data_IF_434749121982
#
_entry.id   IF_434749121982
#
_cell.length_a   1.000
_cell.length_b   1.000
_cell.length_c   1.000
_cell.angle_alpha   90.00
_cell.angle_beta   90.00
_cell.angle_gamma   90.00
#
_symmetry.space_group_name_H-M   'P 1'
#
loop_
_entity.id
_entity.type
_entity.pdbx_description
1 polymer ?
#
# COMPACT_ATOMS: atom_id res chain seq x y z
N UNK A 1 144.97 12.98 46.80
CA UNK A 1 145.18 13.31 45.69
C UNK A 1 144.63 13.02 44.33
N UNK A 2 144.68 13.25 43.11
CA UNK A 2 144.42 13.00 42.17
C UNK A 2 142.37 13.95 42.00
N UNK A 3 141.86 14.64 41.15
CA UNK A 3 141.62 15.10 40.00
C UNK A 3 140.04 14.54 40.25
N UNK A 4 139.04 15.63 40.45
CA UNK A 4 137.85 15.66 39.68
C UNK A 4 138.32 16.10 38.40
N UNK A 5 138.08 14.99 37.41
CA UNK A 5 138.41 15.28 35.97
C UNK A 5 136.60 16.44 35.55
N UNK A 6 137.04 17.62 35.54
CA UNK A 6 136.32 18.65 34.69
C UNK A 6 136.22 17.98 33.39
N UNK A 7 134.67 17.45 33.02
CA UNK A 7 133.77 16.82 31.94
C UNK A 7 134.35 18.11 31.29
N UNK A 8 135.08 18.02 29.55
CA UNK A 8 135.17 19.20 28.88
C UNK A 8 133.94 20.37 28.96
N UNK A 9 134.59 21.72 28.77
CA UNK A 9 133.01 22.68 28.81
C UNK A 9 132.34 22.19 27.26
N UNK A 10 133.04 21.72 26.07
CA UNK A 10 132.36 21.17 25.57
C UNK A 10 131.45 20.34 25.66
N UNK A 11 131.44 19.22 25.72
CA UNK A 11 130.62 18.01 26.43
C UNK A 11 129.58 18.17 27.49
N UNK A 12 129.76 19.27 28.17
CA UNK A 12 128.85 19.96 29.25
C UNK A 12 127.34 20.51 27.96
N UNK A 13 128.53 21.52 27.27
CA UNK A 13 127.38 22.00 26.39
C UNK A 13 127.06 21.72 24.86
N UNK A 14 127.37 20.43 25.03
CA UNK A 14 126.63 19.43 24.12
C UNK A 14 125.47 18.40 24.04
N UNK A 15 125.57 17.91 25.34
CA UNK A 15 124.49 17.40 25.93
C UNK A 15 123.74 18.22 26.78
N UNK A 16 123.76 19.30 26.74
CA UNK A 16 122.65 20.30 27.47
C UNK A 16 121.98 20.85 26.32
N UNK A 17 122.63 21.34 25.07
CA UNK A 17 122.07 21.98 23.73
C UNK A 17 121.09 20.71 23.17
N UNK A 18 122.18 19.22 22.94
CA UNK A 18 121.01 18.44 22.79
C UNK A 18 119.79 17.86 23.38
N UNK A 19 120.21 17.49 24.83
CA UNK A 19 119.02 16.85 25.61
C UNK A 19 118.00 18.68 25.31
N UNK A 20 118.12 19.94 25.51
CA UNK A 20 117.12 20.11 25.61
C UNK A 20 116.75 20.94 23.73
N UNK A 21 116.98 20.62 22.98
CA UNK A 21 116.73 20.41 21.54
C UNK A 21 115.86 19.41 21.56
N UNK A 22 116.38 18.31 22.01
CA UNK A 22 115.90 16.87 21.63
C UNK A 22 114.11 16.79 22.40
N UNK A 23 114.40 17.91 24.10
CA UNK A 23 113.31 17.39 24.57
C UNK A 23 111.89 18.65 23.87
N UNK A 24 112.54 19.74 23.46
CA UNK A 24 111.83 20.83 22.82
C UNK A 24 111.28 20.10 21.37
N UNK A 25 112.14 20.11 21.06
CA UNK A 25 111.50 19.07 19.44
C UNK A 25 110.68 18.02 19.55
N UNK A 26 110.71 17.19 20.75
CA UNK A 26 109.91 16.00 21.24
C UNK A 26 108.68 16.82 21.74
N UNK A 27 108.71 17.18 22.71
CA UNK A 27 107.27 17.81 23.39
C UNK A 27 106.57 18.60 22.46
N UNK A 28 107.04 19.66 21.52
CA UNK A 28 106.15 20.48 20.37
C UNK A 28 106.02 19.71 19.52
N UNK A 29 106.53 18.65 18.86
CA UNK A 29 105.69 17.82 18.00
C UNK A 29 104.51 16.95 18.24
N UNK A 30 105.08 15.89 19.85
CA UNK A 30 103.80 15.41 20.29
C UNK A 30 102.87 16.22 20.57
N UNK A 31 102.71 17.67 21.15
CA UNK A 31 101.46 18.03 21.75
C UNK A 31 100.77 18.80 20.56
N UNK A 32 101.92 19.12 19.57
CA UNK A 32 101.00 19.41 18.05
C UNK A 32 100.19 17.97 17.32
N UNK A 33 101.15 16.85 17.22
CA UNK A 33 100.27 15.43 16.92
C UNK A 33 98.89 15.07 17.65
N UNK A 34 99.29 15.52 19.03
CA UNK A 34 98.22 14.90 19.83
C UNK A 34 96.99 15.93 19.85
N UNK A 35 97.04 17.47 19.87
CA UNK A 35 96.14 18.33 19.73
C UNK A 35 95.34 18.22 18.47
N UNK A 36 96.01 17.93 17.43
CA UNK A 36 95.83 17.54 15.75
C UNK A 36 94.45 16.50 16.08
N UNK A 37 95.16 15.15 16.86
CA UNK A 37 94.37 14.08 16.50
C UNK A 37 92.76 14.04 17.87
N UNK A 38 93.15 15.13 18.73
CA UNK A 38 91.90 15.37 19.21
C UNK A 38 91.06 16.18 18.72
N UNK A 39 91.53 17.24 17.87
CA UNK A 39 90.35 17.99 17.57
C UNK A 39 89.86 17.09 16.14
N UNK A 40 90.70 16.29 15.48
CA UNK A 40 89.91 15.49 14.48
C UNK A 40 88.86 14.13 15.01
N UNK A 41 89.08 13.35 16.08
CA UNK A 41 88.22 12.41 16.63
C UNK A 41 87.31 13.82 17.55
N UNK A 42 87.09 14.80 17.97
CA UNK A 42 86.12 15.48 18.29
C UNK A 42 85.59 15.93 17.33
N UNK A 43 86.02 16.54 15.97
CA UNK A 43 85.04 17.01 15.22
C UNK A 43 84.28 15.56 14.79
N UNK A 44 84.84 14.49 14.47
CA UNK A 44 84.46 13.23 13.40
C UNK A 44 83.38 13.03 14.79
N UNK A 45 83.72 13.09 15.90
CA UNK A 45 82.31 12.43 17.07
C UNK A 45 81.23 13.33 17.36
N UNK A 46 81.71 14.82 16.88
CA UNK A 46 80.51 15.72 17.18
C UNK A 46 79.42 15.61 15.64
N UNK A 47 80.43 15.59 14.78
CA UNK A 47 79.81 15.78 13.26
C UNK A 47 78.99 14.26 13.27
N UNK A 48 79.80 12.98 13.36
CA UNK A 48 78.73 11.92 13.18
C UNK A 48 77.74 12.41 14.50
N UNK A 49 78.14 12.15 15.37
CA UNK A 49 76.47 12.29 16.55
C UNK A 49 75.84 12.92 16.32
N UNK A 50 75.87 13.84 15.92
CA UNK A 50 75.50 15.99 15.55
C UNK A 50 73.68 15.16 13.95
N UNK A 51 74.75 14.89 13.24
CA UNK A 51 74.24 14.64 11.85
C UNK A 51 73.38 13.31 12.17
N UNK A 52 74.07 12.19 12.80
CA UNK A 52 73.43 10.62 12.91
C UNK A 52 71.96 11.08 13.95
N UNK A 53 72.05 11.83 14.77
CA UNK A 53 71.21 11.61 15.66
C UNK A 53 69.94 12.61 15.08
N UNK A 54 70.63 14.14 14.24
CA UNK A 54 69.48 14.76 14.22
C UNK A 54 69.06 14.26 13.02
N UNK A 55 69.44 14.00 11.64
CA UNK A 55 69.27 13.31 11.03
C UNK A 55 68.37 12.08 10.96
N UNK A 56 68.36 10.97 11.83
CA UNK A 56 67.66 10.19 11.80
C UNK A 56 66.93 9.97 13.12
N UNK A 57 66.96 11.02 14.00
CA UNK A 57 65.86 11.10 14.72
C UNK A 57 64.52 12.36 14.09
N UNK A 58 64.87 13.26 13.42
CA UNK A 58 64.27 14.18 12.45
C UNK A 58 63.40 12.98 11.64
N UNK A 59 64.41 12.57 10.83
CA UNK A 59 63.87 11.78 9.43
C UNK A 59 62.77 10.57 9.90
N UNK A 60 63.02 9.60 10.42
CA UNK A 60 62.68 8.64 11.44
C UNK A 60 61.03 8.97 12.24
N UNK A 61 60.86 10.27 12.77
CA UNK A 61 59.96 11.05 14.13
C UNK A 61 59.14 11.77 12.73
N UNK A 62 59.34 12.17 11.26
CA UNK A 62 58.62 12.82 10.23
C UNK A 62 57.63 12.40 9.96
N UNK A 63 58.88 11.30 9.51
CA UNK A 63 58.13 9.93 8.17
C UNK A 63 57.41 9.04 8.62
N UNK A 64 57.54 8.41 10.08
CA UNK A 64 56.73 7.57 10.92
C UNK A 64 55.29 8.58 11.56
N UNK A 65 55.25 9.41 11.77
CA UNK A 65 54.19 10.42 12.64
C UNK A 65 53.60 11.20 11.44
N UNK A 66 54.28 11.24 10.12
CA UNK A 66 53.62 11.99 8.98
C UNK A 66 53.11 10.85 8.29
N UNK A 67 53.66 9.54 8.04
CA UNK A 67 52.83 8.44 7.00
C UNK A 67 52.12 7.73 8.05
N UNK A 68 52.49 7.63 9.31
CA UNK A 68 51.10 6.76 10.21
C UNK A 68 49.72 7.51 10.66
N UNK A 69 50.14 8.72 11.07
CA UNK A 69 48.82 9.49 10.68
C UNK A 69 48.16 10.03 9.93
N UNK A 70 48.70 10.44 8.77
CA UNK A 70 47.89 10.39 7.44
C UNK A 70 47.31 9.29 7.01
N UNK A 71 48.39 8.28 6.98
CA UNK A 71 47.60 6.99 6.28
C UNK A 71 46.36 6.55 7.51
N UNK A 72 46.70 6.16 8.76
CA UNK A 72 45.63 6.09 9.66
C UNK A 72 44.92 6.37 9.58
N UNK A 73 44.69 8.51 9.47
CA UNK A 73 43.59 8.71 9.66
C UNK A 73 42.59 8.55 8.67
N UNK A 74 43.23 8.98 7.48
CA UNK A 74 42.66 8.89 5.94
C UNK A 74 41.97 7.59 5.77
N UNK A 75 42.59 6.69 5.97
CA UNK A 75 41.87 5.32 6.06
C UNK A 75 40.75 5.12 6.56
N UNK A 76 41.33 5.19 8.24
CA UNK A 76 40.21 5.00 8.98
C UNK A 76 39.24 5.97 9.09
N UNK A 77 38.83 6.77 8.56
CA UNK A 77 37.86 8.10 8.62
C UNK A 77 37.10 7.91 7.73
N UNK A 78 38.60 7.37 6.20
CA UNK A 78 37.96 6.75 4.95
C UNK A 78 36.57 6.31 4.77
N UNK A 79 37.29 4.71 5.17
CA UNK A 79 36.91 3.93 5.54
C UNK A 79 35.41 3.57 6.56
N UNK A 80 35.54 3.81 7.58
CA UNK A 80 34.52 3.96 8.71
C UNK A 80 33.17 4.79 8.11
N UNK A 81 33.85 6.29 7.70
CA UNK A 81 32.82 7.59 7.42
C UNK A 81 32.01 6.55 5.97
N UNK A 82 32.84 6.48 4.84
CA UNK A 82 31.89 5.67 3.67
C UNK A 82 31.64 4.34 3.83
N UNK A 83 31.88 3.27 4.69
CA UNK A 83 31.39 1.98 5.04
C UNK A 83 30.12 2.35 5.92
N UNK A 84 30.18 3.11 6.68
CA UNK A 84 29.21 3.18 8.10
C UNK A 84 27.83 4.24 7.37
N UNK A 85 28.81 4.99 6.43
CA UNK A 85 27.40 5.95 5.81
C UNK A 85 26.50 5.26 4.61
N UNK A 86 27.37 4.79 3.83
CA UNK A 86 26.98 3.66 2.77
C UNK A 86 26.07 2.45 3.54
N UNK A 87 26.52 1.82 4.29
CA UNK A 87 26.01 0.40 4.56
C UNK A 87 24.28 1.26 5.74
N UNK A 88 24.96 2.39 6.37
CA UNK A 88 23.70 3.00 7.24
C UNK A 88 22.29 3.36 6.68
N UNK A 89 22.54 4.35 5.83
CA UNK A 89 21.64 4.98 4.90
C UNK A 89 21.36 3.78 3.64
N UNK A 90 22.06 3.06 2.89
CA UNK A 90 21.32 1.74 2.03
C UNK A 90 20.84 0.79 2.69
N UNK A 91 21.08 0.61 3.66
CA UNK A 91 20.11 -0.68 4.65
C UNK A 91 19.05 0.07 5.20
N UNK A 92 19.37 1.25 6.03
CA UNK A 92 17.69 2.15 6.34
C UNK A 92 16.90 2.44 5.37
N UNK A 93 17.57 2.99 4.14
CA UNK A 93 16.46 3.70 3.09
C UNK A 93 15.90 2.44 2.42
N UNK A 94 16.65 1.44 2.12
CA UNK A 94 16.10 -0.14 1.77
C UNK A 94 15.22 -0.58 2.35
N UNK A 95 15.38 -0.74 3.48
CA UNK A 95 14.36 -1.51 4.86
C UNK A 95 13.28 -0.87 4.80
N UNK A 96 13.67 0.65 5.75
CA UNK A 96 12.44 1.59 6.08
C UNK A 96 11.87 1.67 4.56
N UNK A 97 11.91 1.96 3.26
CA UNK A 97 11.21 2.21 1.84
C UNK A 97 10.39 0.83 1.21
N UNK A 98 10.92 -0.21 1.78
CA UNK A 98 11.22 -1.47 1.37
C UNK A 98 9.91 -2.05 2.60
N UNK A 99 10.00 -2.09 3.84
CA UNK A 99 9.00 -2.17 4.55
C UNK A 99 7.70 -1.52 4.36
N UNK A 100 7.95 -0.11 4.59
CA UNK A 100 7.02 0.69 4.43
C UNK A 100 5.94 0.73 3.43
N UNK A 101 6.50 0.67 2.11
CA UNK A 101 5.90 0.65 0.99
C UNK A 101 5.22 -0.97 1.02
N UNK A 102 5.38 -1.54 0.90
CA UNK A 102 5.24 -3.17 1.03
C UNK A 102 3.87 -3.40 1.73
N UNK A 103 4.04 -3.01 3.14
CA UNK A 103 3.37 -2.91 4.42
C UNK A 103 2.23 -1.98 3.95
N UNK A 104 2.44 -0.72 3.76
CA UNK A 104 1.33 0.16 3.42
C UNK A 104 0.55 0.13 1.99
N UNK A 105 1.41 -0.63 1.10
CA UNK A 105 0.75 -0.74 -0.03
C UNK A 105 -0.38 -2.11 -0.23
N UNK A 106 0.22 -2.99 1.06
CA UNK A 106 -0.22 -4.28 1.29
C UNK A 106 -2.05 -4.24 1.99
N UNK A 107 -1.77 -3.22 3.11
CA UNK A 107 -2.36 -3.26 4.00
C UNK A 107 -3.48 -2.26 3.23
N UNK A 108 -3.26 -1.15 2.37
CA UNK A 108 -4.00 -0.15 2.23
C UNK A 108 -5.08 -0.91 0.86
N UNK A 109 -4.45 -1.68 -0.31
CA UNK A 109 -4.58 -2.46 -1.18
C UNK A 109 -5.46 -3.75 -0.12
N UNK A 110 -5.26 -4.32 0.40
CA UNK A 110 -6.19 -5.08 1.00
C UNK A 110 -7.27 -4.40 1.39
N UNK A 111 -7.19 -4.10 2.40
CA UNK A 111 -8.22 -3.23 3.09
C UNK A 111 -9.30 -2.46 2.58
N UNK A 112 -8.73 -1.36 1.33
CA UNK A 112 -9.64 -0.73 0.91
C UNK A 112 -10.48 -1.79 -0.46
N UNK A 113 -9.38 -2.83 -0.77
CA UNK A 113 -10.34 -3.62 -1.92
C UNK A 113 -11.25 -4.68 -1.74
N UNK A 114 -10.64 -5.52 -0.35
CA UNK A 114 -11.76 -6.40 0.51
C UNK A 114 -13.27 -6.04 1.25
N UNK A 115 -13.02 -4.21 2.03
CA UNK A 115 -13.88 -3.85 2.63
C UNK A 115 -15.02 -3.42 1.49
N UNK A 116 -14.30 -1.99 0.29
CA UNK A 116 -15.00 -1.39 -0.62
C UNK A 116 -15.85 -2.76 -1.56
N UNK A 117 -15.20 -3.91 -1.80
CA UNK A 117 -15.48 -4.91 -3.14
C UNK A 117 -16.67 -5.56 -2.09
N UNK A 118 -16.57 -6.35 -0.62
CA UNK A 118 -17.45 -6.74 0.20
C UNK A 118 -18.48 -5.88 0.66
N UNK A 119 -18.24 -4.48 1.05
CA UNK A 119 -19.51 -3.58 1.72
C UNK A 119 -20.38 -3.50 0.20
N UNK A 120 -19.71 -2.63 -1.06
CA UNK A 120 -20.36 -2.09 -1.95
C UNK A 120 -21.17 -4.02 -2.67
N UNK A 121 -20.40 -4.71 -3.18
CA UNK A 121 -21.20 -6.18 -3.61
C UNK A 121 -22.21 -6.26 -2.41
N UNK A 122 -22.09 -6.38 -1.42
CA UNK A 122 -23.26 -7.29 -0.69
C UNK A 122 -24.34 -6.42 -0.32
N UNK A 123 -23.74 -4.84 -0.05
CA UNK A 123 -25.29 -3.82 0.22
C UNK A 123 -26.12 -3.39 -1.26
N UNK A 124 -24.77 -3.78 -2.19
CA UNK A 124 -26.13 -3.57 -3.81
C UNK A 124 -26.73 -4.49 -4.36
N UNK A 125 -26.11 -5.74 -3.67
CA UNK A 125 -26.79 -7.02 -4.33
C UNK A 125 -27.78 -7.67 -3.05
N UNK A 126 -27.59 -6.90 -1.60
CA UNK A 126 -29.05 -6.97 -0.60
C UNK A 126 -29.94 -5.80 -1.03
N UNK A 127 -29.42 -4.81 -1.15
CA UNK A 127 -30.52 -3.91 -1.17
C UNK A 127 -31.29 -3.91 -2.64
N UNK A 128 -30.66 -4.11 -3.70
CA UNK A 128 -31.09 -4.48 -4.86
C UNK A 128 -31.99 -5.77 -5.49
N UNK A 129 -31.02 -6.68 -4.63
CA UNK A 129 -32.13 -8.05 -4.57
C UNK A 129 -33.66 -7.89 -3.89
N UNK A 130 -33.40 -7.49 -2.61
CA UNK A 130 -34.16 -7.22 -2.19
C UNK A 130 -35.41 -6.06 -2.20
N UNK A 131 -35.09 -5.09 -2.49
CA UNK A 131 -35.82 -3.91 -2.56
C UNK A 131 -36.61 -4.74 -4.21
N UNK A 132 -35.67 -4.71 -5.10
CA UNK A 132 -36.47 -5.24 -6.24
C UNK A 132 -37.58 -6.28 -6.30
N UNK A 133 -36.97 -7.19 -5.96
CA UNK A 133 -37.62 -8.70 -5.60
C UNK A 133 -38.87 -8.09 -4.53
N UNK A 134 -38.50 -7.65 -3.42
CA UNK A 134 -40.22 -7.24 -2.78
C UNK A 134 -40.88 -6.41 -3.41
N UNK A 135 -40.57 -5.18 -4.24
CA UNK A 135 -41.35 -4.40 -4.22
C UNK A 135 -42.31 -4.69 -6.08
N UNK A 136 -41.32 -5.41 -6.73
CA UNK A 136 -41.06 -5.49 -8.10
C UNK A 136 -42.32 -7.21 -7.59
N UNK A 137 -42.46 -7.93 -6.89
CA UNK A 137 -42.59 -9.17 -6.80
C UNK A 137 -44.68 -8.80 -6.04
N UNK A 138 -44.38 -7.78 -4.48
CA UNK A 138 -45.67 -7.38 -3.89
C UNK A 138 -46.58 -6.21 -4.98
N UNK A 139 -46.14 -5.51 -4.90
CA UNK A 139 -46.61 -4.38 -6.38
C UNK A 139 -47.26 -5.17 -7.78
N UNK A 140 -46.26 -6.15 -8.24
CA UNK A 140 -46.75 -6.67 -9.55
C UNK A 140 -48.15 -7.62 -8.80
N UNK A 141 -48.13 -8.53 -7.87
CA UNK A 141 -48.77 -9.35 -7.71
C UNK A 141 -49.60 -8.82 -7.01
N UNK A 142 -49.80 -7.96 -5.90
CA UNK A 142 -50.96 -7.24 -6.07
C UNK A 142 -51.74 -6.70 -6.64
N UNK A 143 -51.23 -5.68 -7.58
CA UNK A 143 -51.83 -4.83 -8.55
C UNK A 143 -52.81 -6.01 -9.69
N UNK A 144 -51.69 -6.73 -10.28
CA UNK A 144 -52.65 -7.65 -11.22
C UNK A 144 -53.24 -8.88 -10.28
N UNK A 145 -53.00 -9.25 -9.02
CA UNK A 145 -54.16 -10.11 -8.40
C UNK A 145 -55.61 -9.19 -8.25
N UNK A 146 -55.53 -8.12 -7.62
CA UNK A 146 -56.11 -7.24 -7.02
C UNK A 146 -57.31 -6.37 -8.56
N UNK A 147 -56.50 -5.89 -9.73
CA UNK A 147 -57.05 -5.87 -10.61
C UNK A 147 -57.83 -6.77 -11.42
N UNK A 148 -56.87 -7.58 -11.73
CA UNK A 148 -57.24 -8.74 -12.24
C UNK A 148 -58.90 -9.36 -11.97
N UNK A 149 -58.29 -9.71 -10.63
CA UNK A 149 -59.86 -10.51 -9.60
C UNK A 149 -60.52 -9.48 -9.27
N UNK A 150 -60.66 -8.21 -9.58
CA UNK A 150 -61.74 -7.03 -9.01
C UNK A 150 -62.62 -6.68 -10.55
N UNK A 151 -61.26 -6.61 -11.45
CA UNK A 151 -62.27 -6.56 -13.14
C UNK A 151 -62.53 -7.96 -13.75
N UNK A 152 -62.41 -8.83 -13.46
CA UNK A 152 -62.39 -10.24 -13.94
C UNK A 152 -64.01 -10.56 -13.07
N UNK A 153 -64.14 -10.07 -11.89
CA UNK A 153 -65.40 -10.80 -11.47
C UNK A 153 -66.49 -10.11 -11.30
N UNK A 154 -65.94 -8.65 -10.99
CA UNK A 154 -66.84 -7.70 -11.50
C UNK A 154 -67.65 -7.94 -12.68
N UNK A 155 -66.92 -7.54 -13.75
CA UNK A 155 -67.43 -7.50 -15.49
C UNK A 155 -68.05 -8.73 -15.68
N UNK A 156 -67.69 -9.84 -15.20
CA UNK A 156 -68.23 -11.52 -15.37
C UNK A 156 -69.19 -11.06 -14.36
N UNK A 157 -69.25 -11.10 -12.94
CA UNK A 157 -70.40 -11.33 -12.71
C UNK A 157 -71.43 -10.12 -13.03
N UNK A 158 -71.32 -9.22 -13.30
CA UNK A 158 -72.50 -7.95 -13.33
C UNK A 158 -72.90 -8.31 -14.69
N UNK A 159 -71.56 -8.47 -16.13
CA UNK A 159 -72.65 -8.65 -17.09
C UNK A 159 -73.33 -10.17 -17.08
N UNK A 160 -72.53 -11.44 -17.08
CA UNK A 160 -73.12 -12.39 -16.75
C UNK A 160 -74.40 -12.76 -15.66
N UNK A 161 -74.37 -11.80 -14.74
CA UNK A 161 -75.85 -12.11 -13.90
C UNK A 161 -76.71 -11.26 -14.51
N UNK A 162 -76.14 -10.11 -14.94
CA UNK A 162 -77.39 -9.12 -15.55
C UNK A 162 -77.86 -9.29 -16.66
N UNK A 163 -77.01 -9.77 -17.90
CA UNK A 163 -77.47 -10.50 -19.52
C UNK A 163 -78.54 -11.48 -18.82
N UNK A 164 -77.83 -12.52 -18.14
CA UNK A 164 -78.61 -13.43 -18.03
C UNK A 164 -80.02 -13.75 -17.69
N UNK A 165 -79.66 -13.20 -16.24
CA UNK A 165 -81.06 -12.72 -15.45
C UNK A 165 -82.06 -11.88 -16.25
N UNK A 166 -81.45 -11.10 -16.73
CA UNK A 166 -83.13 -9.90 -17.56
C UNK A 166 -83.27 -10.54 -18.94
N UNK A 167 -82.31 -11.25 -19.84
CA UNK A 167 -82.82 -12.11 -21.10
C UNK A 167 -83.70 -13.02 -20.40
N UNK A 168 -83.17 -14.22 -19.47
CA UNK A 168 -83.93 -15.23 -19.08
C UNK A 168 -85.08 -14.79 -18.17
N UNK A 169 -85.28 -13.25 -17.65
CA UNK A 169 -86.49 -13.10 -17.00
C UNK A 169 -87.22 -12.79 -17.96
N UNK A 170 -86.89 -11.78 -18.89
CA UNK A 170 -87.73 -11.13 -19.95
C UNK A 170 -88.55 -11.93 -20.98
N UNK A 171 -87.56 -12.84 -21.31
CA UNK A 171 -87.62 -13.73 -22.77
C UNK A 171 -88.89 -14.93 -21.90
N UNK A 172 -88.55 -15.37 -20.61
CA UNK A 172 -89.25 -16.34 -19.95
C UNK A 172 -90.41 -15.50 -19.80
N UNK A 173 -90.90 -14.81 -19.28
CA UNK A 173 -92.48 -13.89 -18.76
C UNK A 173 -92.96 -13.62 -19.71
N UNK A 174 -91.85 -12.93 -20.79
CA UNK A 174 -93.15 -12.08 -22.30
C UNK A 174 -93.43 -13.66 -22.68
N UNK A 175 -92.96 -14.54 -22.82
CA UNK A 175 -93.45 -16.01 -23.77
C UNK A 175 -94.27 -16.52 -23.14
N UNK A 176 -93.82 -16.42 -21.60
CA UNK A 176 -95.46 -17.10 -20.88
C UNK A 176 -96.50 -16.45 -20.53
N UNK A 177 -96.57 -15.13 -20.12
CA UNK A 177 -97.71 -13.94 -20.39
C UNK A 177 -98.09 -14.52 -21.28
N UNK A 178 -97.24 -14.31 -22.62
CA UNK A 178 -98.10 -14.01 -24.47
C UNK A 178 -98.71 -15.81 -24.30
N UNK A 179 -98.16 -16.42 -24.52
CA UNK A 179 -98.89 -17.94 -24.40
C UNK A 179 -100.03 -17.95 -23.83
N UNK A 180 -100.17 -17.72 -22.16
CA UNK A 180 -101.15 -17.43 -21.13
C UNK A 180 -102.36 -17.03 -21.77
N UNK A 181 -101.80 -15.43 -22.34
CA UNK A 181 -103.16 -14.41 -22.98
C UNK A 181 -103.44 -15.62 -23.86
N UNK A 182 -103.17 -15.96 -24.81
CA UNK A 182 -103.12 -16.22 -25.98
C UNK A 182 -104.28 -17.95 -26.08
N UNK A 183 -104.08 -18.66 -24.50
CA UNK A 183 -104.65 -19.75 -24.60
C UNK A 183 -106.19 -18.82 -23.75
N UNK A 184 -106.22 -18.06 -22.75
CA UNK A 184 -107.11 -16.97 -22.35
C UNK A 184 -108.41 -17.27 -23.48
N UNK A 185 -107.87 -15.94 -24.26
CA UNK A 185 -108.04 -15.57 -25.63
C UNK A 185 -109.06 -16.57 -26.46
N UNK A 186 -108.14 -17.57 -26.60
CA UNK A 186 -109.16 -18.50 -27.16
C UNK A 186 -110.44 -19.73 -26.79
N UNK A 187 -109.84 -19.29 -25.51
CA UNK A 187 -111.24 -20.22 -24.35
C UNK A 187 -112.75 -19.09 -24.45
N UNK A 188 -111.97 -17.86 -23.90
CA UNK A 188 -112.98 -16.45 -24.34
C UNK A 188 -113.78 -16.58 -25.86
N UNK A 189 -112.77 -16.81 -26.92
CA UNK A 189 -113.44 -16.99 -28.01
C UNK A 189 -114.67 -18.03 -28.18
N UNK A 190 -113.99 -19.42 -27.41
CA UNK A 190 -115.07 -20.74 -27.80
C UNK A 190 -115.57 -20.45 -26.97
N UNK A 191 -116.75 -19.81 -25.96
CA UNK A 191 -116.80 -19.88 -24.73
C UNK A 191 -117.89 -19.10 -25.43
N UNK A 192 -117.71 -17.50 -25.81
CA UNK A 192 -118.64 -16.69 -26.59
C UNK A 192 -119.21 -16.96 -28.06
N UNK A 193 -118.79 -17.51 -28.52
CA UNK A 193 -119.53 -18.83 -30.11
C UNK A 193 -120.09 -19.89 -29.41
N UNK A 194 -120.09 -20.64 -28.10
CA UNK A 194 -120.69 -21.71 -27.74
C UNK A 194 -122.61 -20.75 -27.08
N UNK A 195 -122.00 -19.49 -26.32
CA UNK A 195 -122.71 -18.85 -26.55
C UNK A 195 -124.20 -18.20 -27.43
N UNK A 196 -123.58 -17.72 -28.60
CA UNK A 196 -124.29 -17.58 -29.66
C UNK A 196 -124.82 -18.37 -30.42
N UNK A 197 -124.44 -19.56 -30.49
CA UNK A 197 -124.68 -20.97 -31.02
C UNK A 197 -126.28 -21.28 -30.15
N UNK A 198 -125.85 -21.00 -28.92
CA UNK A 198 -127.58 -21.24 -28.11
C UNK A 198 -128.29 -20.28 -27.88
N UNK A 199 -128.13 -18.39 -27.93
CA UNK A 199 -128.75 -18.00 -28.24
C UNK A 199 -129.53 -18.18 -29.78
N UNK A 200 -128.54 -18.02 -30.97
CA UNK A 200 -129.24 -18.84 -32.40
C UNK A 200 -130.15 -19.50 -32.25
N UNK A 201 -129.78 -20.91 -31.41
CA UNK A 201 -131.50 -21.96 -31.14
C UNK A 201 -132.46 -21.39 -30.40
N UNK A 202 -132.43 -20.60 -29.55
CA UNK A 202 -133.49 -19.94 -29.13
C UNK A 202 -134.11 -18.93 -29.92
N UNK A 203 -133.35 -18.25 -30.35
CA UNK A 203 -134.13 -17.23 -31.35
C UNK A 203 -134.79 -18.02 -32.69
N UNK A 204 -134.61 -19.06 -33.18
CA UNK A 204 -135.20 -20.24 -33.88
C UNK A 204 -136.53 -20.79 -33.79
N UNK A 205 -136.63 -20.58 -32.13
CA UNK A 205 -137.66 -21.53 -31.73
C UNK A 205 -138.96 -20.18 -31.36
N UNK A 206 -138.99 -18.77 -31.72
CA UNK A 206 -139.36 -17.77 -30.89
C UNK A 206 -140.56 -17.35 -32.46
N UNK A 207 -140.08 -18.11 -33.83
CA UNK A 207 -141.02 -17.18 -34.97
C UNK A 207 -141.50 -18.72 -35.25
N UNK A 208 -142.11 -19.55 -34.45
CA UNK A 208 -142.98 -20.71 -35.46
C UNK A 208 -143.98 -20.92 -34.44
N UNK A 209 -144.31 -19.58 -33.76
CA UNK A 209 -145.46 -20.02 -32.89
C UNK A 209 -147.05 -18.67 -32.96
N UNK A 210 -147.00 -18.03 -34.43
CA UNK A 210 -147.90 -17.20 -34.97
C UNK A 210 -148.34 -17.26 -36.00
#
# INVERSE_FOLDING_TARGET
>A
MFQKTVGSPLTYIHTYIHTYIHTYIHTYIHTYIHTHTYAHTYIRTYIHTYIHTYIHTYIHTYIHTYIHTYIHTYIHTYIHTYIHTYIHTYIHTYIHTYIHTQCHTYIHTYIHTYIHTYIHTYIHTYIHTYIHTYIHTYIHTYIHTYIHTYIHTYIHTYIHTYIHTYIHTYIHTYIHTSIHKFIYLTHAFSHARALAHSLGHSHTYIWDLF
#
